data_IF_949688858671
#
_entry.id   IF_949688858671
#
_cell.length_a   1.000
_cell.length_b   1.000
_cell.length_c   1.000
_cell.angle_alpha   90.00
_cell.angle_beta   90.00
_cell.angle_gamma   90.00
#
_symmetry.space_group_name_H-M   'P 1'
#
loop_
_entity.id
_entity.type
_entity.pdbx_description
1 polymer ?
#
# COMPACT_ATOMS: atom_id res chain seq x y z
N UNK A 1 2.59 11.94 -23.45
CA UNK A 1 2.60 10.65 -23.10
C UNK A 1 0.89 10.75 -22.15
N UNK A 2 -0.04 9.51 -22.52
CA UNK A 2 -1.62 9.50 -22.36
C UNK A 2 -1.68 9.30 -21.17
N UNK A 3 -2.62 10.05 -20.69
CA UNK A 3 -3.17 10.43 -19.05
C UNK A 3 -3.34 8.88 -18.72
N UNK A 4 -3.43 7.87 -19.37
CA UNK A 4 -3.50 6.48 -18.82
C UNK A 4 -2.10 5.49 -18.60
N UNK A 5 -1.19 6.00 -18.73
CA UNK A 5 0.00 5.24 -18.82
C UNK A 5 0.35 6.35 -17.04
N UNK A 6 0.02 7.48 -16.90
CA UNK A 6 0.24 8.40 -15.30
C UNK A 6 -0.52 8.23 -14.67
N UNK A 7 -1.74 7.14 -15.13
CA UNK A 7 -2.70 6.64 -14.02
C UNK A 7 -2.61 5.50 -13.74
N UNK A 8 -2.20 4.17 -14.93
CA UNK A 8 -1.84 2.72 -14.46
C UNK A 8 -0.81 2.44 -13.87
N UNK A 9 0.14 3.58 -14.17
CA UNK A 9 1.68 3.13 -14.32
C UNK A 9 2.62 4.82 -13.50
N UNK A 10 2.08 5.37 -12.79
CA UNK A 10 2.60 6.48 -11.90
C UNK A 10 4.14 6.10 -11.89
N UNK A 11 5.25 7.03 -12.20
CA UNK A 11 6.60 7.08 -12.01
C UNK A 11 6.42 6.96 -10.34
N UNK A 12 7.08 5.79 -9.63
CA UNK A 12 7.31 5.71 -8.42
C UNK A 12 8.78 6.23 -7.92
N UNK A 13 8.71 7.70 -8.61
CA UNK A 13 10.11 8.57 -8.71
C UNK A 13 10.30 8.82 -6.57
N UNK A 14 9.47 9.27 -5.94
CA UNK A 14 9.01 9.46 -4.65
C UNK A 14 8.42 8.80 -3.91
N UNK A 15 9.08 8.32 -2.68
CA UNK A 15 8.97 7.76 -1.59
C UNK A 15 7.38 8.08 -1.33
N UNK A 16 6.90 9.19 -1.32
CA UNK A 16 5.51 9.30 -1.08
C UNK A 16 4.92 8.33 -2.14
N UNK A 17 5.13 8.62 -2.65
CA UNK A 17 4.15 7.62 -4.53
C UNK A 17 4.18 6.38 -4.08
N UNK A 18 5.84 6.13 -3.56
CA UNK A 18 6.02 4.35 -3.06
C UNK A 18 4.94 3.97 -2.04
N UNK A 19 4.78 4.20 -0.82
CA UNK A 19 3.42 4.49 0.56
C UNK A 19 2.31 4.46 -0.42
N UNK A 20 1.77 4.97 -1.28
CA UNK A 20 0.75 5.16 -1.47
C UNK A 20 0.14 3.86 -2.46
N UNK A 21 1.17 3.57 -3.31
CA UNK A 21 1.35 2.47 -3.69
C UNK A 21 1.16 0.84 -3.24
N UNK A 22 1.79 1.28 -1.70
CA UNK A 22 1.60 0.13 -1.23
C UNK A 22 0.28 0.34 -0.12
N UNK A 23 0.17 1.35 0.56
CA UNK A 23 -0.96 1.60 0.87
C UNK A 23 -2.80 1.12 -0.08
N UNK A 24 -2.85 1.73 -0.68
CA UNK A 24 -3.70 0.86 -2.58
C UNK A 24 -3.83 -0.72 -2.25
N UNK A 25 -2.39 -1.48 -2.20
CA UNK A 25 -2.63 -2.75 -2.16
C UNK A 25 -3.06 -3.30 -0.65
N UNK A 26 -2.91 -3.03 0.14
CA UNK A 26 -2.87 -2.66 1.68
C UNK A 26 -4.80 -2.63 1.97
N UNK A 27 -5.05 -1.67 1.21
CA UNK A 27 -6.94 -1.31 1.35
C UNK A 27 -7.67 -2.37 0.85
N UNK A 28 -7.11 -3.02 -0.63
CA UNK A 28 -7.16 -4.28 -1.42
C UNK A 28 -7.55 -5.03 -0.82
N UNK A 29 -6.20 -5.72 0.24
CA UNK A 29 -6.68 -6.95 1.43
C UNK A 29 -7.46 -6.49 2.45
N UNK A 30 -7.31 -5.76 2.72
CA UNK A 30 -8.38 -5.34 3.75
C UNK A 30 -9.86 -5.33 3.56
N UNK A 31 -9.98 -4.56 2.40
CA UNK A 31 -11.38 -4.88 1.91
C UNK A 31 -11.41 -6.64 1.93
N UNK A 32 -10.85 -7.57 0.94
CA UNK A 32 -10.87 -8.71 0.83
C UNK A 32 -11.02 -9.69 1.95
N UNK A 33 -10.51 -9.39 3.06
CA UNK A 33 -10.12 -9.88 4.34
C UNK A 33 -11.75 -9.56 5.32
N UNK A 34 -12.21 -8.50 5.16
CA UNK A 34 -13.47 -7.87 5.93
C UNK A 34 -14.48 -8.03 4.53
N UNK A 35 -15.02 -8.66 3.35
CA UNK A 35 -15.58 -8.64 3.11
C UNK A 35 -16.10 -10.74 2.98
N UNK A 36 -14.65 -11.52 2.89
CA UNK A 36 -14.51 -12.31 3.01
C UNK A 36 -14.77 -12.69 4.61
N UNK A 37 -14.73 -11.99 5.73
CA UNK A 37 -15.07 -12.27 7.06
C UNK A 37 -16.59 -11.98 7.14
N UNK A 38 -17.39 -11.09 6.46
CA UNK A 38 -18.88 -10.76 6.46
C UNK A 38 -19.72 -12.08 6.17
N UNK A 39 -19.23 -12.46 4.75
CA UNK A 39 -19.67 -13.91 4.04
C UNK A 39 -19.06 -14.57 5.29
N UNK A 40 -17.92 -15.31 5.74
CA UNK A 40 -18.04 -16.38 6.81
C UNK A 40 -19.11 -15.60 8.24
N UNK A 41 -19.04 -14.73 8.56
CA UNK A 41 -20.13 -14.73 9.78
C UNK A 41 -21.70 -15.09 9.17
N UNK A 42 -22.08 -14.90 7.67
CA UNK A 42 -23.20 -14.68 6.85
C UNK A 42 -23.77 -16.68 7.02
N UNK A 43 -22.31 -17.27 6.53
CA UNK A 43 -22.29 -18.68 6.95
C UNK A 43 -21.77 -19.19 7.53
N UNK A 44 -21.80 -18.70 8.71
CA UNK A 44 -22.51 -19.28 10.28
C UNK A 44 -23.65 -19.26 10.82
N UNK A 45 -24.35 -18.83 10.26
CA UNK A 45 -26.08 -18.48 10.57
C UNK A 45 -26.83 -19.51 9.59
N UNK A 46 -26.42 -19.92 8.16
CA UNK A 46 -27.12 -21.10 7.39
C UNK A 46 -26.04 -21.72 7.69
N UNK A 47 -26.02 -22.58 7.95
CA UNK A 47 -25.35 -23.75 8.08
C UNK A 47 -25.32 -24.59 6.91
N UNK A 48 -24.71 -24.59 5.89
CA UNK A 48 -24.27 -25.48 4.47
C UNK A 48 -23.21 -25.73 5.19
N UNK A 49 -22.65 -26.99 5.47
CA UNK A 49 -21.57 -27.62 5.73
C UNK A 49 -20.44 -27.32 5.31
N UNK A 50 -19.46 -27.25 6.10
CA UNK A 50 -17.88 -26.53 5.39
C UNK A 50 -17.75 -25.42 4.56
N UNK A 51 -18.79 -24.69 4.15
CA UNK A 51 -18.99 -23.69 3.32
C UNK A 51 -18.31 -22.55 4.56
N UNK A 52 -18.74 -21.98 5.65
CA UNK A 52 -18.37 -21.19 6.68
C UNK A 52 -16.70 -20.99 6.99
N UNK A 53 -16.42 -22.47 6.78
CA UNK A 53 -14.79 -22.20 7.48
C UNK A 53 -13.65 -22.33 6.45
N UNK A 54 -14.02 -22.50 5.32
CA UNK A 54 -13.14 -22.44 4.18
C UNK A 54 -13.59 -20.80 3.62
N UNK A 55 -14.17 -19.64 4.31
CA UNK A 55 -14.46 -18.71 3.64
C UNK A 55 -13.52 -17.78 4.56
N UNK A 56 -13.87 -18.34 6.22
CA UNK A 56 -13.15 -18.44 7.36
C UNK A 56 -11.72 -18.22 7.05
N UNK A 57 -11.35 -19.30 6.99
CA UNK A 57 -9.74 -19.72 6.90
C UNK A 57 -9.40 -18.61 5.92
N UNK A 58 -10.01 -18.55 4.41
CA UNK A 58 -9.54 -17.33 3.31
C UNK A 58 -9.57 -16.10 4.41
N UNK A 59 -10.44 -15.36 4.71
CA UNK A 59 -10.34 -14.12 5.35
C UNK A 59 -9.38 -14.08 6.41
N UNK A 60 -8.92 -14.93 7.09
CA UNK A 60 -7.88 -14.95 7.68
C UNK A 60 -6.47 -14.94 6.82
N UNK A 61 -6.56 -15.46 5.75
CA UNK A 61 -4.97 -15.48 5.20
C UNK A 61 -5.32 -13.85 4.43
N UNK A 62 -6.32 -13.45 3.85
CA UNK A 62 -6.33 -12.04 3.10
C UNK A 62 -6.11 -11.23 4.43
N UNK A 63 -6.25 -11.25 5.59
CA UNK A 63 -6.10 -10.33 6.71
C UNK A 63 -4.54 -10.20 7.27
N UNK A 64 -3.74 -11.84 7.24
CA UNK A 64 -2.37 -11.78 7.03
C UNK A 64 -1.16 -11.48 6.32
N UNK A 65 -2.22 -11.42 4.92
CA UNK A 65 -1.60 -10.81 3.66
C UNK A 65 -1.62 -9.07 4.07
N UNK A 66 -2.89 -8.52 4.58
CA UNK A 66 -2.71 -7.26 4.68
C UNK A 66 -1.37 -6.57 5.81
N UNK A 67 -1.53 -7.83 6.60
CA UNK A 67 -0.26 -7.41 7.61
C UNK A 67 0.76 -7.17 7.33
N UNK A 68 1.51 -8.29 6.40
CA UNK A 68 2.33 -8.14 5.89
C UNK A 68 2.71 -7.40 4.72
N UNK A 69 1.67 -6.93 4.08
CA UNK A 69 2.07 -5.71 3.40
C UNK A 69 1.95 -4.68 3.87
N UNK A 70 1.61 -4.12 5.05
CA UNK A 70 1.58 -3.12 5.75
C UNK A 70 3.04 -2.79 6.57
N UNK A 71 3.83 -4.32 6.73
CA UNK A 71 4.85 -3.71 6.80
C UNK A 71 6.03 -4.07 5.68
N UNK A 72 5.28 -3.22 4.53
CA UNK A 72 6.05 -3.43 3.21
C UNK A 72 6.94 -4.38 2.82
N UNK A 73 6.38 -5.77 3.22
CA UNK A 73 7.23 -6.69 2.35
C UNK A 73 6.99 -7.46 1.45
N UNK A 74 8.36 -7.37 0.55
CA UNK A 74 8.13 -7.71 -1.28
C UNK A 74 7.39 -9.05 -1.23
N UNK A 75 7.59 -9.88 -0.68
CA UNK A 75 7.29 -11.41 -0.33
C UNK A 75 5.98 -11.58 -0.17
N UNK A 76 5.36 -10.87 0.47
CA UNK A 76 4.28 -10.59 1.35
C UNK A 76 3.21 -10.10 -0.13
N UNK A 77 3.48 -9.04 -0.85
CA UNK A 77 2.55 -8.77 -1.47
C UNK A 77 2.57 -9.37 -2.91
N UNK A 78 4.14 -10.11 -3.18
CA UNK A 78 3.57 -10.97 -4.13
C UNK A 78 2.79 -12.05 -4.07
N UNK A 79 2.89 -12.84 -3.21
CA UNK A 79 2.07 -14.13 -2.68
C UNK A 79 0.61 -13.07 -2.69
N UNK A 80 0.03 -12.32 -2.14
CA UNK A 80 -1.12 -11.82 -2.46
C UNK A 80 -2.07 -11.54 -3.53
N UNK A 81 -1.12 -10.94 -4.42
CA UNK A 81 -1.36 -11.01 -5.75
C UNK A 81 -1.96 -12.66 -6.33
N UNK A 82 -0.77 -13.60 -6.24
CA UNK A 82 -1.07 -14.59 -7.00
C UNK A 82 -2.39 -15.64 -5.92
N UNK A 83 -2.31 -15.28 -4.69
CA UNK A 83 -3.63 -16.19 -4.31
C UNK A 83 -4.52 -15.08 -4.44
N UNK A 84 -4.68 -13.90 -5.12
CA UNK A 84 -6.03 -13.49 -5.46
C UNK A 84 -6.19 -13.42 -6.56
N UNK A 85 -5.24 -13.83 -8.08
CA UNK A 85 -5.59 -14.44 -9.01
C UNK A 85 -5.84 -16.14 -8.89
N UNK A 86 -5.55 -16.61 -8.55
CA UNK A 86 -5.40 -18.04 -8.05
C UNK A 86 -6.98 -18.05 -8.04
N UNK A 87 -7.74 -17.49 -6.69
CA UNK A 87 -8.79 -17.43 -6.01
C UNK A 87 -9.98 -17.11 -7.30
N UNK A 88 -9.70 -16.10 -7.73
CA UNK A 88 -10.41 -16.10 -8.73
C UNK A 88 -10.60 -16.54 -10.08
N UNK A 89 -9.63 -17.33 -10.30
CA UNK A 89 -9.74 -18.23 -11.70
C UNK A 89 -9.99 -19.71 -11.35
N UNK A 90 -10.32 -20.03 -9.80
CA UNK A 90 -11.10 -20.84 -9.58
C UNK A 90 -12.71 -21.04 -9.28
N UNK A 91 -12.96 -19.62 -8.86
CA UNK A 91 -14.35 -19.09 -8.72
C UNK A 91 -14.72 -18.86 -10.11
N UNK A 92 -14.07 -18.61 -11.38
CA UNK A 92 -14.51 -18.96 -12.30
C UNK A 92 -14.71 -19.65 -13.24
N UNK A 93 -13.83 -20.72 -12.75
CA UNK A 93 -14.22 -21.93 -13.43
C UNK A 93 -15.40 -22.59 -12.80
N UNK A 94 -15.98 -22.41 -11.20
CA UNK A 94 -16.76 -23.31 -10.84
C UNK A 94 -18.15 -22.52 -10.47
N UNK A 95 -18.32 -21.00 -10.88
CA UNK A 95 -19.26 -20.73 -11.71
C UNK A 95 -19.66 -19.78 -13.16
N UNK A 96 -18.80 -20.56 -14.23
CA UNK A 96 -19.44 -20.15 -15.40
C UNK A 96 -18.75 -18.80 -15.95
N UNK A 97 -18.95 -17.71 -15.09
CA UNK A 97 -18.39 -16.63 -15.48
C UNK A 97 -17.70 -15.62 -14.66
N UNK A 98 -16.10 -15.62 -15.01
CA UNK A 98 -15.30 -14.86 -14.11
C UNK A 98 -15.81 -13.72 -13.99
N UNK A 99 -15.54 -12.94 -12.73
CA UNK A 99 -16.41 -11.77 -13.11
C UNK A 99 -14.77 -10.67 -13.39
N UNK A 100 -14.76 -10.39 -14.50
CA UNK A 100 -13.51 -9.96 -15.39
C UNK A 100 -13.27 -8.66 -15.14
N UNK A 101 -13.73 -7.69 -14.56
CA UNK A 101 -13.85 -6.38 -13.98
C UNK A 101 -12.81 -6.62 -12.65
N UNK A 102 -14.03 -7.51 -11.89
CA UNK A 102 -12.71 -7.69 -10.50
C UNK A 102 -11.79 -8.23 -10.37
N UNK A 103 -11.56 -8.98 -11.51
CA UNK A 103 -10.32 -9.75 -11.64
C UNK A 103 -9.13 -8.88 -11.93
N UNK A 104 -9.33 -8.13 -12.94
CA UNK A 104 -8.57 -6.80 -13.49
C UNK A 104 -8.21 -6.22 -12.60
N UNK A 105 -9.25 -5.15 -11.94
CA UNK A 105 -9.10 -3.96 -11.18
C UNK A 105 -8.50 -4.37 -9.88
N UNK A 106 -9.00 -5.78 -9.10
CA UNK A 106 -7.97 -6.08 -7.98
C UNK A 106 -6.95 -6.42 -8.40
N UNK A 107 -6.57 -7.49 -9.58
CA UNK A 107 -5.49 -7.64 -9.91
C UNK A 107 -4.17 -6.07 -9.92
N UNK A 108 -4.54 -5.13 -10.55
CA UNK A 108 -4.48 -3.32 -10.68
C UNK A 108 -3.89 -2.85 -9.33
N UNK A 109 -4.47 -3.42 -8.45
CA UNK A 109 -4.37 -2.68 -6.70
C UNK A 109 -3.64 -3.59 -6.03
N UNK A 110 -4.09 -4.71 -6.06
CA UNK A 110 -2.15 -5.49 -5.83
C UNK A 110 -0.84 -5.76 -6.22
N UNK A 111 -0.82 -5.38 -8.16
CA UNK A 111 0.25 -5.13 -8.35
C UNK A 111 0.79 -3.83 -8.46
N UNK A 112 -0.10 -2.70 -8.17
CA UNK A 112 0.20 -1.04 -7.81
C UNK A 112 1.24 -1.89 -6.17
N UNK A 113 0.51 -1.99 -5.38
CA UNK A 113 1.43 -2.83 -3.95
C UNK A 113 2.68 -3.51 -4.25
N UNK A 114 2.94 -4.36 -5.05
CA UNK A 114 3.65 -5.03 -5.64
C UNK A 114 4.74 -4.14 -5.90
N UNK A 115 4.78 -3.23 -6.59
CA UNK A 115 5.60 -2.14 -7.43
C UNK A 115 6.07 -1.20 -6.03
N UNK A 116 4.71 -0.54 -5.88
CA UNK A 116 5.40 -0.30 -4.32
C UNK A 116 6.47 -0.32 -3.42
N UNK A 117 6.08 -1.76 -3.01
CA UNK A 117 7.21 -2.51 -2.32
C UNK A 117 8.35 -2.36 -2.78
N UNK A 118 8.39 -2.87 -3.73
CA UNK A 118 9.65 -3.14 -5.06
C UNK A 118 10.48 -1.53 -4.82
N UNK A 119 10.12 -0.55 -5.14
CA UNK A 119 10.35 1.12 -5.33
C UNK A 119 10.68 1.22 -3.98
N UNK A 120 9.87 1.03 -2.90
CA UNK A 120 10.03 1.06 -1.76
C UNK A 120 11.53 0.79 -0.85
N UNK A 121 11.86 -0.60 -1.29
CA UNK A 121 13.18 -0.74 -0.87
C UNK A 121 14.48 -0.37 -1.75
N UNK A 122 14.09 0.11 -3.02
CA UNK A 122 15.32 0.75 -3.93
C UNK A 122 15.51 2.37 -3.25
N UNK A 123 14.94 2.61 -2.48
CA UNK A 123 15.34 3.56 -1.86
C UNK A 123 16.29 3.64 -0.51
N UNK A 124 16.93 4.70 -0.51
CA UNK A 124 18.16 4.45 0.62
C UNK A 124 17.43 4.75 2.21
N UNK A 125 17.62 4.52 3.29
CA UNK A 125 16.91 4.98 4.31
C UNK A 125 17.44 6.33 4.20
N UNK A 126 16.12 7.14 4.72
CA UNK A 126 16.30 8.66 5.25
C UNK A 126 17.50 8.65 6.62
N UNK A 127 18.45 9.83 5.78
CA UNK A 127 19.52 9.60 6.71
C UNK A 127 18.95 10.03 8.18
N UNK A 128 19.25 9.52 9.57
CA UNK A 128 18.32 9.88 10.56
C UNK A 128 18.59 11.65 10.96
N UNK A 129 19.68 12.52 10.27
CA UNK A 129 19.68 13.60 10.82
C UNK A 129 19.27 14.61 9.46
N UNK A 130 18.45 14.51 9.09
CA UNK A 130 17.98 15.69 8.44
C UNK A 130 16.82 16.54 9.82
N UNK A 131 17.35 17.62 9.99
CA UNK A 131 17.08 18.72 10.51
C UNK A 131 15.28 18.77 10.63
N UNK A 132 14.42 18.50 11.39
CA UNK A 132 13.16 18.97 11.20
C UNK A 132 13.03 20.00 10.54
N UNK A 133 11.76 20.21 9.93
CA UNK A 133 11.43 21.57 8.74
C UNK A 133 11.79 22.66 10.18
N UNK A 134 11.09 22.60 11.64
CA UNK A 134 11.03 23.65 12.44
C UNK A 134 12.54 24.09 13.01
N UNK A 135 13.51 22.72 12.98
CA UNK A 135 15.34 22.96 12.94
C UNK A 135 15.67 23.93 12.34
N UNK A 136 15.33 23.48 10.79
CA UNK A 136 15.74 24.18 9.51
C UNK A 136 15.16 25.96 9.81
N UNK A 137 13.73 25.77 9.72
CA UNK A 137 13.38 27.45 9.88
C UNK A 137 14.45 28.07 11.29
N UNK A 138 14.47 27.65 12.44
CA UNK A 138 15.32 28.18 13.37
C UNK A 138 16.62 28.06 13.02
N UNK A 139 17.02 28.01 12.53
CA UNK A 139 18.36 27.62 12.00
C UNK A 139 18.69 28.62 11.00
N UNK A 140 17.91 29.33 10.24
CA UNK A 140 17.72 30.40 9.45
C UNK A 140 17.30 31.24 10.23
N UNK A 141 16.13 31.14 11.14
CA UNK A 141 15.97 32.58 11.85
C UNK A 141 17.27 33.42 13.01
N UNK A 142 17.80 32.19 13.27
CA UNK A 142 19.46 32.53 14.03
C UNK A 142 20.58 33.04 12.78
N UNK A 143 20.32 32.89 11.95
CA UNK A 143 21.26 33.34 11.11
C UNK A 143 21.12 35.23 10.87
N UNK A 144 19.63 34.98 10.10
CA UNK A 144 18.97 36.19 9.52
C UNK A 144 19.39 37.34 11.17
N UNK A 145 19.04 36.74 12.49
CA UNK A 145 19.44 37.57 13.71
C UNK A 145 21.02 38.07 13.64
N UNK A 146 21.68 37.35 12.93
CA UNK A 146 23.33 37.47 13.56
C UNK A 146 23.63 38.33 12.12
N UNK A 147 22.89 38.34 11.14
CA UNK A 147 23.52 38.94 10.28
C UNK A 147 23.49 40.21 10.23
N UNK A 148 22.63 41.12 11.20
CA UNK A 148 21.87 42.38 11.28
C UNK A 148 22.76 42.95 12.64
N UNK A 149 23.32 41.78 13.34
CA UNK A 149 24.37 42.69 14.44
C UNK A 149 25.69 43.05 14.04
N UNK A 150 26.27 42.87 12.87
CA UNK A 150 27.32 43.01 12.25
C UNK A 150 27.83 43.76 11.06
N UNK A 151 26.58 44.45 10.73
CA UNK A 151 26.82 46.05 10.03
C UNK A 151 26.93 46.92 10.81
N UNK A 152 26.49 47.16 12.24
CA UNK A 152 26.62 48.48 13.06
C UNK A 152 27.80 48.71 13.78
N UNK A 153 28.66 47.70 13.58
CA UNK A 153 30.11 47.78 14.19
C UNK A 153 31.22 48.15 12.88
N UNK A 154 31.14 48.73 11.69
CA UNK A 154 31.82 48.84 10.46
C UNK A 154 31.36 50.71 10.71
N UNK A 155 30.78 51.47 11.37
CA UNK A 155 29.95 52.63 10.81
C UNK A 155 31.13 53.97 12.33
N UNK A 156 32.16 53.14 13.18
CA UNK A 156 32.33 54.31 14.14
C UNK A 156 34.01 54.62 13.47
#
# INVERSE_FOLDING_TARGET
MSWTEDWLWPKVDIRRKAQNAIDEGFWAAAFWAGFKGVLALIALLSPAEGFGLTIGISAAVYASLAFGIRRRSRIVAVFALIIFIAERLLLGAAMALPNLTLLAFGSLLFANGVRGTFAYHKFPPLPANIPSVEQSFRAMSKTAASGESQDDSSKT
#
